data_IF_909776817032
#
_entry.id   IF_909776817032
#
_cell.length_a   1.000
_cell.length_b   1.000
_cell.length_c   1.000
_cell.angle_alpha   90.00
_cell.angle_beta   90.00
_cell.angle_gamma   90.00
#
_symmetry.space_group_name_H-M   'P 1'
#
loop_
_entity.id
_entity.type
_entity.pdbx_description
1 polymer ?
#
# COMPACT_ATOMS: atom_id res chain seq x y z
N UNK A 1 25.84 -15.11 -9.95
CA UNK A 1 25.24 -16.28 -9.52
C UNK A 1 25.72 -16.08 -7.95
N UNK A 2 24.91 -16.30 -7.15
CA UNK A 2 24.93 -16.78 -5.62
C UNK A 2 26.23 -16.33 -4.71
N UNK A 3 25.87 -16.18 -3.44
CA UNK A 3 25.03 -15.86 -2.77
C UNK A 3 25.39 -14.82 -1.23
N UNK A 4 24.25 -14.44 -0.65
CA UNK A 4 24.20 -13.63 0.48
C UNK A 4 24.98 -14.26 2.01
N UNK A 5 25.24 -13.82 2.48
CA UNK A 5 25.53 -14.31 3.95
C UNK A 5 25.57 -12.71 4.64
N UNK A 6 24.01 -13.01 5.37
CA UNK A 6 23.65 -11.87 6.76
C UNK A 6 24.43 -12.07 8.01
N UNK A 7 25.73 -11.39 8.56
CA UNK A 7 26.31 -11.66 9.91
C UNK A 7 25.38 -10.87 10.78
N UNK A 8 24.21 -11.23 11.46
CA UNK A 8 24.42 -10.78 12.71
C UNK A 8 24.75 -11.50 14.00
N UNK A 9 25.44 -11.49 14.51
CA UNK A 9 26.09 -12.26 16.38
C UNK A 9 24.61 -11.46 16.98
N UNK A 10 23.93 -11.98 17.44
CA UNK A 10 23.29 -11.82 18.93
C UNK A 10 23.30 -13.02 19.39
N UNK A 11 24.48 -13.72 20.44
CA UNK A 11 24.98 -14.60 21.55
C UNK A 11 23.84 -14.42 22.70
N UNK A 12 22.69 -15.15 22.30
CA UNK A 12 21.78 -15.25 23.88
C UNK A 12 21.93 -16.40 24.31
N UNK A 13 22.63 -15.83 26.00
CA UNK A 13 22.66 -17.20 26.97
C UNK A 13 21.91 -18.41 26.92
N UNK A 14 21.51 -19.46 26.53
CA UNK A 14 20.47 -20.02 27.02
C UNK A 14 21.00 -21.26 27.94
N UNK A 15 21.01 -20.56 29.28
CA UNK A 15 21.18 -21.48 30.27
C UNK A 15 20.61 -22.96 30.36
N UNK A 16 21.18 -23.83 30.77
CA UNK A 16 21.16 -25.51 30.43
C UNK A 16 20.80 -26.04 31.48
N UNK A 17 18.82 -25.70 31.70
CA UNK A 17 18.00 -26.72 32.92
C UNK A 17 16.92 -27.05 31.76
N UNK A 18 17.18 -28.38 31.61
CA UNK A 18 16.08 -29.10 30.80
C UNK A 18 14.73 -29.13 30.80
N UNK A 19 14.03 -28.38 29.82
CA UNK A 19 12.81 -28.28 29.93
C UNK A 19 12.26 -29.04 28.53
N UNK A 20 11.73 -30.24 28.64
CA UNK A 20 10.57 -31.34 27.58
C UNK A 20 10.05 -30.56 27.39
N UNK A 21 9.43 -30.07 26.67
CA UNK A 21 8.70 -29.14 26.04
C UNK A 21 8.21 -30.09 24.59
N UNK A 22 6.95 -30.90 25.09
CA UNK A 22 6.91 -30.78 23.45
C UNK A 22 5.88 -29.84 22.26
N UNK A 23 6.98 -30.62 21.40
CA UNK A 23 6.31 -29.88 19.80
C UNK A 23 4.89 -30.14 19.82
N UNK A 24 4.35 -28.91 19.96
CA UNK A 24 3.02 -28.63 19.68
C UNK A 24 2.88 -27.50 18.45
N UNK A 25 2.19 -28.51 16.92
CA UNK A 25 1.96 -27.75 15.97
C UNK A 25 2.12 -26.35 15.78
N UNK A 26 2.86 -25.99 15.03
CA UNK A 26 2.43 -24.34 14.65
C UNK A 26 3.36 -24.21 13.23
N UNK A 27 2.81 -25.12 12.49
CA UNK A 27 3.28 -25.63 10.92
C UNK A 27 2.16 -24.90 9.53
N UNK A 28 0.90 -23.97 10.02
CA UNK A 28 0.49 -23.95 8.93
C UNK A 28 0.25 -22.35 8.77
N UNK A 29 0.84 -21.57 8.70
CA UNK A 29 0.46 -20.03 7.98
C UNK A 29 1.01 -20.00 6.66
N UNK A 30 0.62 -19.85 5.32
CA UNK A 30 0.66 -19.46 4.31
C UNK A 30 1.01 -17.88 4.44
N UNK A 31 2.00 -17.33 4.19
CA UNK A 31 2.07 -15.73 4.08
C UNK A 31 0.96 -15.51 2.66
N UNK A 32 -0.44 -15.57 2.82
CA UNK A 32 -1.30 -15.36 2.00
C UNK A 32 -1.14 -13.41 2.07
N UNK A 33 -0.03 -12.89 0.94
CA UNK A 33 0.07 -11.42 0.50
C UNK A 33 -1.19 -11.35 -0.39
N UNK A 34 -2.05 -11.47 -0.28
CA UNK A 34 -3.30 -11.54 -0.79
C UNK A 34 -3.08 -9.94 -2.14
N UNK A 35 -2.44 -9.54 -3.08
CA UNK A 35 -2.26 -8.40 -3.72
C UNK A 35 -3.45 -8.32 -3.88
N UNK A 36 -4.82 -7.68 -3.36
CA UNK A 36 -5.75 -7.02 -3.63
C UNK A 36 -5.79 -5.69 -4.97
N UNK A 37 -6.19 -6.89 -5.98
CA UNK A 37 -5.99 -5.73 -7.18
C UNK A 37 -7.10 -5.22 -7.15
N UNK A 38 -6.47 -3.52 -7.40
CA UNK A 38 -7.14 -2.20 -7.08
C UNK A 38 -8.74 -2.46 -7.62
N UNK A 39 -9.84 -2.77 -7.37
CA UNK A 39 -11.13 -2.43 -8.17
C UNK A 39 -11.87 -1.44 -8.06
N UNK A 40 -11.40 -0.34 -8.69
CA UNK A 40 -12.47 0.69 -8.44
C UNK A 40 -13.70 0.32 -9.44
N UNK A 41 -14.41 0.96 -7.56
CA UNK A 41 -16.13 0.87 -7.92
C UNK A 41 -16.27 2.63 -7.57
N UNK A 42 -17.33 2.76 -8.39
CA UNK A 42 -17.59 4.03 -8.36
C UNK A 42 -18.76 4.14 -7.64
N UNK A 43 -19.69 3.01 -6.90
CA UNK A 43 -20.96 3.65 -6.30
C UNK A 43 -20.96 3.90 -4.88
N UNK A 44 -19.65 4.05 -4.78
CA UNK A 44 -19.68 4.13 -3.18
C UNK A 44 -18.87 5.46 -2.88
N UNK A 45 -18.31 6.74 -4.15
CA UNK A 45 -17.84 7.44 -3.96
C UNK A 45 -18.63 8.67 -3.21
N UNK A 46 -20.11 8.37 -3.14
CA UNK A 46 -20.70 9.56 -2.91
C UNK A 46 -20.37 10.09 -1.38
N UNK A 47 -20.35 8.28 -0.86
CA UNK A 47 -20.90 8.01 0.46
C UNK A 47 -19.33 8.58 1.63
N UNK A 48 -18.37 8.50 0.47
CA UNK A 48 -16.74 9.27 1.29
C UNK A 48 -16.81 10.63 1.63
N UNK A 49 -16.49 11.17 2.50
CA UNK A 49 -15.71 12.11 3.24
C UNK A 49 -14.56 12.83 2.16
N UNK A 50 -14.46 14.14 2.44
CA UNK A 50 -13.31 14.69 1.28
C UNK A 50 -12.09 14.40 1.31
N UNK A 51 -11.44 14.07 3.41
CA UNK A 51 -10.58 13.36 3.29
C UNK A 51 -10.17 11.72 3.09
N UNK A 52 -11.39 11.30 2.86
CA UNK A 52 -11.23 9.67 2.18
C UNK A 52 -11.03 10.39 0.72
N UNK A 53 -11.86 10.97 0.18
CA UNK A 53 -11.52 10.98 -1.40
C UNK A 53 -10.00 11.55 -1.48
N UNK A 54 -9.76 12.63 -0.84
CA UNK A 54 -8.31 12.91 -0.96
C UNK A 54 -7.53 11.29 -1.04
N UNK A 55 -7.28 10.64 -0.09
CA UNK A 55 -6.81 9.36 0.63
C UNK A 55 -6.76 8.71 -0.79
N UNK A 56 -7.82 8.63 -0.93
CA UNK A 56 -7.85 7.75 -2.46
C UNK A 56 -7.48 8.09 -3.70
N UNK A 57 -7.69 9.30 -3.86
CA UNK A 57 -6.63 9.71 -5.00
C UNK A 57 -5.75 9.66 -5.21
N UNK A 58 -4.46 9.53 -3.77
CA UNK A 58 -3.56 9.98 -3.82
C UNK A 58 -2.82 8.31 -3.70
N UNK A 59 -3.74 7.35 -3.23
CA UNK A 59 -3.47 6.29 -3.00
C UNK A 59 -3.25 5.42 -4.68
N UNK A 60 -4.28 5.61 -5.28
CA UNK A 60 -4.19 5.41 -6.53
C UNK A 60 -3.17 5.69 -7.28
N UNK A 61 -3.06 7.20 -7.46
CA UNK A 61 -1.86 7.69 -8.12
C UNK A 61 -0.76 7.07 -7.44
N UNK A 62 -0.01 6.60 -6.14
CA UNK A 62 0.89 6.20 -5.18
C UNK A 62 1.19 4.48 -5.90
N UNK A 63 -0.01 3.85 -6.31
CA UNK A 63 -0.11 2.31 -6.70
C UNK A 63 0.35 2.40 -8.06
N UNK A 64 -0.30 3.43 -8.47
CA UNK A 64 0.14 3.46 -10.26
C UNK A 64 1.42 4.13 -11.02
N UNK A 65 2.06 4.67 -9.64
CA UNK A 65 3.58 4.98 -9.72
C UNK A 65 3.49 6.20 -9.96
N UNK A 66 2.69 7.12 -10.06
CA UNK A 66 2.58 8.32 -10.43
C UNK A 66 3.42 9.21 -10.14
N UNK A 67 3.93 10.45 -9.79
CA UNK A 67 4.84 11.06 -8.64
C UNK A 67 4.12 11.98 -8.17
N UNK A 68 3.85 11.82 -6.60
CA UNK A 68 2.71 12.36 -5.90
C UNK A 68 3.38 13.99 -5.76
N UNK A 69 2.47 14.97 -6.49
CA UNK A 69 3.09 16.47 -6.10
C UNK A 69 2.93 17.74 -4.96
N UNK A 70 2.32 17.02 -3.68
CA UNK A 70 2.25 17.18 -2.20
C UNK A 70 3.25 16.91 -1.39
N UNK A 71 3.60 17.78 -0.68
CA UNK A 71 4.85 17.24 0.81
C UNK A 71 3.25 16.47 1.46
N UNK A 72 2.44 16.55 1.66
CA UNK A 72 1.42 15.80 2.60
C UNK A 72 1.16 14.79 1.81
N UNK A 73 1.25 14.27 0.38
CA UNK A 73 1.16 13.27 -0.44
C UNK A 73 2.13 12.37 -0.33
N UNK A 74 3.38 13.08 -0.16
CA UNK A 74 4.35 12.16 -0.58
C UNK A 74 4.73 11.77 1.14
N UNK A 75 4.39 12.57 1.83
CA UNK A 75 4.44 12.00 3.42
C UNK A 75 3.29 10.92 3.92
N UNK A 76 2.12 10.74 3.65
CA UNK A 76 1.30 10.06 3.42
C UNK A 76 1.60 8.28 3.24
N UNK A 77 2.16 8.36 2.00
CA UNK A 77 2.63 7.24 0.86
C UNK A 77 3.56 6.87 0.99
N UNK A 78 5.11 7.65 1.83
CA UNK A 78 6.27 7.35 1.83
C UNK A 78 7.00 6.13 1.43
N UNK A 79 5.60 5.17 1.92
CA UNK A 79 6.41 3.65 1.69
C UNK A 79 5.95 3.10 0.55
N UNK A 80 5.26 3.71 -0.51
CA UNK A 80 4.51 3.61 -1.33
C UNK A 80 6.07 3.08 -2.30
N UNK A 81 5.82 2.47 -3.45
CA UNK A 81 6.77 2.27 -4.84
C UNK A 81 7.53 3.22 -4.95
N UNK A 82 9.01 3.10 -5.89
CA UNK A 82 9.10 4.67 -6.10
C UNK A 82 8.48 5.22 -7.62
N UNK A 83 7.71 6.29 -7.51
CA UNK A 83 7.25 6.75 -8.56
C UNK A 83 8.46 6.51 -10.01
N UNK A 84 7.39 6.45 -11.14
CA UNK A 84 8.25 6.38 -12.58
C UNK A 84 7.84 7.17 -13.47
N UNK A 85 6.57 8.30 -13.06
CA UNK A 85 6.22 9.42 -14.56
C UNK A 85 5.75 10.42 -13.17
N UNK A 86 6.03 11.48 -13.38
CA UNK A 86 5.16 12.70 -13.33
C UNK A 86 3.71 13.11 -13.95
N UNK A 87 3.47 11.59 -15.06
CA UNK A 87 2.14 12.26 -16.03
C UNK A 87 1.11 11.04 -15.16
N UNK A 88 -0.15 11.52 -15.57
CA UNK A 88 -1.44 10.31 -15.68
C UNK A 88 -1.54 9.62 -16.84
N UNK A 89 -0.80 9.98 -17.73
CA UNK A 89 -1.46 9.06 -19.55
C UNK A 89 -0.34 7.55 -19.01
N UNK A 90 0.44 7.82 -18.26
CA UNK A 90 0.92 6.20 -17.92
C UNK A 90 -0.27 5.25 -17.89
N UNK A 91 -1.43 5.76 -17.11
CA UNK A 91 -2.20 4.95 -16.38
C UNK A 91 -3.12 4.41 -17.55
N UNK A 92 -4.02 3.71 -17.05
CA UNK A 92 -4.92 2.71 -18.02
C UNK A 92 -5.76 3.40 -17.97
N UNK A 93 -6.89 3.81 -19.05
CA UNK A 93 -8.28 4.25 -19.39
C UNK A 93 -8.97 4.68 -18.18
N UNK A 94 -9.30 3.08 -17.79
CA UNK A 94 -10.16 2.86 -16.79
C UNK A 94 -9.51 3.35 -15.38
N UNK A 95 -8.39 3.95 -15.13
CA UNK A 95 -7.83 3.94 -13.88
C UNK A 95 -8.08 5.65 -13.96
N UNK A 96 -7.86 6.13 -15.07
CA UNK A 96 -8.05 7.59 -15.20
C UNK A 96 -9.39 8.49 -14.96
N UNK A 97 -10.14 7.26 -15.40
CA UNK A 97 -11.53 7.38 -15.36
C UNK A 97 -12.13 7.42 -14.17
N UNK A 98 -11.90 6.66 -12.96
CA UNK A 98 -12.19 6.52 -11.78
C UNK A 98 -11.29 7.52 -11.26
N UNK A 99 -10.28 8.11 -11.37
CA UNK A 99 -9.60 9.08 -10.76
C UNK A 99 -10.46 10.70 -11.43
N UNK A 100 -10.87 10.73 -12.46
CA UNK A 100 -11.88 11.87 -12.98
C UNK A 100 -13.52 11.38 -11.78
N UNK A 101 -13.54 10.62 -11.70
CA UNK A 101 -15.19 10.75 -10.60
C UNK A 101 -14.73 10.77 -9.47
N UNK A 102 -13.62 10.35 -8.78
CA UNK A 102 -13.31 10.57 -7.89
C UNK A 102 -12.97 12.51 -7.61
N UNK A 103 -12.66 12.75 -8.35
CA UNK A 103 -12.21 14.33 -8.55
C UNK A 103 -13.67 15.28 -8.75
N UNK A 104 -14.61 14.75 -9.35
CA UNK A 104 -15.99 15.01 -9.81
C UNK A 104 -16.64 15.01 -8.42
N UNK A 105 -16.80 14.28 -7.84
CA UNK A 105 -16.83 13.49 -6.29
C UNK A 105 -17.11 14.85 -5.31
N UNK A 106 -15.28 14.85 -5.56
CA UNK A 106 -14.98 15.97 -4.61
C UNK A 106 -15.16 17.32 -4.73
N UNK A 107 -15.16 17.86 -5.94
CA UNK A 107 -15.79 18.87 -6.65
C UNK A 107 -17.23 19.24 -5.94
N UNK A 108 -17.88 17.99 -6.29
CA UNK A 108 -19.87 18.34 -6.19
C UNK A 108 -19.83 18.50 -4.47
N UNK A 109 -19.06 17.82 -3.84
CA UNK A 109 -18.91 18.15 -2.23
C UNK A 109 -18.17 19.32 -2.30
N UNK A 110 -17.69 20.06 -2.64
CA UNK A 110 -16.99 21.27 -2.31
C UNK A 110 -15.28 20.90 -1.34
N UNK A 111 -14.98 20.04 -1.69
CA UNK A 111 -13.41 19.50 -1.22
C UNK A 111 -12.48 20.97 -1.04
N UNK A 112 -11.97 22.15 -0.55
CA UNK A 112 -10.85 22.74 -0.37
C UNK A 112 -9.68 21.71 0.51
#
# INVERSE_FOLDING_TARGET
MAKYTCGRLFSVPISRKRVRIALVALLLWPPGVQSQEFTPNESSLGSLTCQQLWYLEQEVLAKARVCLKSQRAQNAFKRAKPCISDEERILPAKVRDYLSAVRETASLKKCS
#
